data_IF_529154633344
#
_entry.id   IF_529154633344
#
_cell.length_a   1.000
_cell.length_b   1.000
_cell.length_c   1.000
_cell.angle_alpha   90.00
_cell.angle_beta   90.00
_cell.angle_gamma   90.00
#
_symmetry.space_group_name_H-M   'P 1'
#
loop_
_entity.id
_entity.type
_entity.pdbx_description
1 polymer ?
#
# COMPACT_ATOMS: atom_id res chain seq x y z
N UNK A 1 11.79 -19.68 -3.42
CA UNK A 1 12.42 -18.52 -2.38
C UNK A 1 11.51 -17.59 -1.43
N UNK A 2 11.77 -17.24 -0.17
CA UNK A 2 10.77 -16.39 0.07
C UNK A 2 11.33 -15.44 -0.24
N UNK A 3 10.46 -14.41 -0.52
CA UNK A 3 10.76 -13.00 -0.42
C UNK A 3 11.19 -12.52 0.57
N UNK A 4 12.35 -11.44 0.55
CA UNK A 4 13.01 -10.74 1.31
C UNK A 4 12.14 -9.86 2.24
N UNK A 5 10.97 -9.38 1.64
CA UNK A 5 10.19 -8.44 2.69
C UNK A 5 8.99 -8.89 2.99
N UNK A 6 8.75 -9.48 3.70
CA UNK A 6 7.96 -10.46 4.50
C UNK A 6 7.69 -10.08 5.78
N UNK A 7 6.93 -9.50 6.22
CA UNK A 7 6.23 -8.81 7.82
C UNK A 7 4.79 -9.93 8.11
N UNK A 8 5.22 -10.11 9.51
CA UNK A 8 3.63 -10.50 10.50
C UNK A 8 3.63 -10.57 11.86
N UNK A 9 2.51 -10.36 12.19
CA UNK A 9 2.32 -10.10 13.51
C UNK A 9 1.36 -10.81 14.28
N UNK A 10 1.96 -12.12 15.15
CA UNK A 10 0.31 -12.19 16.09
C UNK A 10 -0.44 -11.46 16.39
N UNK A 11 -1.85 -11.56 16.25
CA UNK A 11 -2.77 -11.00 17.20
C UNK A 11 -3.75 -11.22 17.77
N UNK A 12 -4.00 -10.59 18.91
CA UNK A 12 -4.56 -11.00 20.52
C UNK A 12 -5.92 -11.86 20.36
N UNK A 13 -6.88 -11.55 18.82
CA UNK A 13 -7.76 -12.52 18.25
C UNK A 13 -7.11 -13.61 17.93
N UNK A 14 -5.76 -14.18 17.76
CA UNK A 14 -5.38 -15.33 17.65
C UNK A 14 -4.77 -15.46 16.07
N UNK A 15 -5.29 -15.11 15.00
CA UNK A 15 -4.76 -15.13 14.16
C UNK A 15 -3.23 -14.18 13.75
N UNK A 16 -2.50 -14.41 12.68
CA UNK A 16 -1.94 -13.33 12.15
C UNK A 16 -2.16 -12.64 10.95
N UNK A 17 -1.54 -11.65 11.26
CA UNK A 17 -1.66 -10.65 10.26
C UNK A 17 -0.43 -11.01 9.14
N UNK A 18 -0.11 -11.46 8.00
CA UNK A 18 0.52 -11.46 6.98
C UNK A 18 0.91 -10.31 5.52
N UNK A 19 1.67 -9.61 6.09
CA UNK A 19 2.31 -8.85 4.60
C UNK A 19 3.36 -9.64 3.68
N UNK A 20 2.80 -9.16 1.84
CA UNK A 20 4.35 -9.79 1.70
C UNK A 20 4.44 -8.48 0.63
N UNK A 21 5.54 -8.03 0.39
CA UNK A 21 5.60 -7.18 -0.51
C UNK A 21 6.87 -7.65 -1.52
N UNK A 22 6.51 -7.63 -2.89
CA UNK A 22 7.28 -7.99 -4.12
C UNK A 22 8.24 -7.16 -4.48
N UNK A 23 9.37 -7.28 -5.10
CA UNK A 23 9.97 -6.56 -6.08
C UNK A 23 10.30 -7.11 -7.69
N UNK A 24 10.71 -6.29 -8.97
CA UNK A 24 10.84 -6.84 -10.05
C UNK A 24 11.06 -8.37 -10.75
N UNK A 25 11.88 -8.68 -9.43
CA UNK A 25 12.30 -10.26 -9.57
C UNK A 25 11.30 -11.41 -9.42
N UNK A 26 10.15 -10.68 -8.57
CA UNK A 26 9.09 -11.55 -8.33
C UNK A 26 8.19 -11.10 -9.69
N UNK A 27 7.92 -10.78 -10.91
CA UNK A 27 7.15 -10.69 -12.12
C UNK A 27 6.66 -9.53 -11.89
N UNK A 28 6.17 -8.95 -13.23
CA UNK A 28 4.88 -7.71 -13.67
C UNK A 28 3.60 -8.67 -12.66
N UNK A 29 3.60 -7.34 -11.69
CA UNK A 29 1.93 -7.56 -11.46
C UNK A 29 1.12 -6.55 -11.75
N UNK A 30 1.22 -5.79 -12.82
CA UNK A 30 0.08 -4.93 -13.48
C UNK A 30 -1.47 -5.16 -13.93
N UNK A 31 -1.98 -5.05 -13.51
CA UNK A 31 -3.41 -5.11 -14.05
C UNK A 31 -3.62 -5.16 -15.74
N UNK A 32 -3.04 -4.57 -16.07
CA UNK A 32 -2.57 -4.24 -17.36
C UNK A 32 -2.47 -5.15 -18.28
N UNK A 33 -1.72 -6.53 -17.65
CA UNK A 33 -0.91 -7.34 -18.55
C UNK A 33 -2.25 -8.58 -18.63
N UNK A 34 -2.22 -9.60 -19.56
CA UNK A 34 -3.44 -10.37 -19.90
C UNK A 34 -3.42 -11.54 -18.27
N UNK A 35 -4.76 -11.58 -17.56
CA UNK A 35 -5.36 -11.75 -16.46
C UNK A 35 -4.55 -13.25 -16.03
N UNK A 36 -4.32 -13.85 -17.44
CA UNK A 36 -3.78 -15.61 -17.41
C UNK A 36 -2.32 -15.20 -16.59
N UNK A 37 -1.67 -14.17 -17.12
CA UNK A 37 -0.12 -14.10 -17.00
C UNK A 37 -0.05 -13.56 -15.34
N UNK A 38 -1.25 -12.82 -15.04
CA UNK A 38 -1.44 -11.99 -13.49
C UNK A 38 -1.34 -13.26 -13.09
N UNK A 39 -2.45 -14.20 -13.09
CA UNK A 39 -2.74 -14.93 -12.10
C UNK A 39 -1.77 -16.69 -11.88
N UNK A 40 -1.11 -16.50 -13.28
CA UNK A 40 0.39 -17.30 -12.94
C UNK A 40 1.50 -16.63 -12.17
N UNK A 41 1.73 -15.02 -12.17
CA UNK A 41 2.42 -14.83 -11.40
C UNK A 41 2.29 -14.59 -9.79
N UNK A 42 0.89 -14.11 -9.87
CA UNK A 42 -0.01 -13.99 -7.86
C UNK A 42 0.21 -15.77 -7.46
N UNK A 43 -0.22 -16.74 -8.50
CA UNK A 43 0.10 -18.15 -7.80
C UNK A 43 1.51 -18.58 -7.35
N UNK A 44 2.75 -18.44 -8.03
CA UNK A 44 3.74 -18.20 -8.02
C UNK A 44 3.95 -17.58 -6.24
N UNK A 45 3.23 -16.79 -6.24
CA UNK A 45 3.41 -16.02 -4.66
C UNK A 45 2.59 -16.60 -3.20
N UNK A 46 1.49 -16.54 -4.17
CA UNK A 46 1.05 -16.83 -2.74
C UNK A 46 -0.60 -17.68 -3.42
N UNK A 47 -0.54 -18.97 -3.48
CA UNK A 47 -1.42 -20.27 -3.95
C UNK A 47 -2.69 -19.84 -3.45
N UNK A 48 -3.47 -18.87 -4.18
CA UNK A 48 -4.79 -18.60 -3.85
C UNK A 48 -5.32 -17.04 -4.16
N UNK A 49 -6.22 -17.35 -5.09
CA UNK A 49 -7.00 -15.84 -6.35
C UNK A 49 -6.64 -15.03 -5.04
N UNK A 50 -6.59 -13.72 -6.03
CA UNK A 50 -6.06 -12.45 -5.22
C UNK A 50 -6.96 -11.35 -5.29
N UNK A 51 -7.79 -10.89 -4.28
CA UNK A 51 -8.27 -9.46 -4.64
C UNK A 51 -7.64 -8.24 -4.96
N UNK A 52 -7.96 -7.76 -6.27
CA UNK A 52 -7.25 -6.44 -6.49
C UNK A 52 -8.36 -5.50 -7.02
N UNK A 53 -7.86 -4.08 -7.25
CA UNK A 53 -8.54 -3.06 -7.68
C UNK A 53 -7.88 -2.54 -8.26
N UNK A 54 -8.66 -1.77 -9.38
CA UNK A 54 -8.52 -0.72 -10.57
C UNK A 54 -8.39 0.43 -9.60
N UNK A 55 -7.05 1.28 -9.41
CA UNK A 55 -6.54 1.93 -8.78
C UNK A 55 -6.38 3.45 -9.29
N UNK A 56 -7.56 4.26 -9.21
CA UNK A 56 -8.05 5.92 -9.31
C UNK A 56 -7.21 6.72 -8.57
N UNK A 57 -6.47 6.46 -7.75
CA UNK A 57 -6.04 7.47 -6.65
C UNK A 57 -6.77 8.40 -5.57
N UNK A 58 -7.79 7.64 -5.49
CA UNK A 58 -9.28 8.02 -5.27
C UNK A 58 -8.82 7.93 -3.30
N UNK A 59 -10.49 7.46 -2.51
CA UNK A 59 -10.56 7.25 -1.23
C UNK A 59 -10.95 6.71 -1.05
N UNK A 60 -11.91 5.80 -2.01
CA UNK A 60 -12.65 4.70 -2.16
C UNK A 60 -12.40 3.27 -1.32
N UNK A 61 -12.72 2.77 -0.13
CA UNK A 61 -12.35 1.14 0.57
C UNK A 61 -13.50 0.39 -0.12
N UNK A 62 -13.42 -0.93 -0.31
CA UNK A 62 -13.72 -2.01 -0.77
C UNK A 62 -13.96 -3.02 0.30
N UNK A 63 -15.09 -3.65 0.31
CA UNK A 63 -14.86 -5.10 1.46
C UNK A 63 -14.94 -5.91 0.77
N UNK A 64 -13.85 -6.30 0.97
CA UNK A 64 -13.41 -7.96 0.78
C UNK A 64 -13.83 -9.22 1.29
N UNK A 65 -14.92 -10.19 1.29
CA UNK A 65 -15.40 -11.46 2.00
C UNK A 65 -14.57 -12.63 1.38
N UNK A 66 -14.17 -12.78 0.45
CA UNK A 66 -14.05 -13.76 -0.42
C UNK A 66 -12.89 -13.68 -0.90
N UNK A 67 -11.87 -14.92 -1.61
CA UNK A 67 -10.73 -14.31 -2.67
C UNK A 67 -11.09 -14.31 -3.47
N UNK A 68 -10.62 -13.39 -3.95
CA UNK A 68 -10.52 -13.61 -5.21
C UNK A 68 -11.67 -12.35 -5.79
N UNK A 69 -12.60 -12.22 -4.61
CA UNK A 69 -13.48 -10.67 -5.17
C UNK A 69 -13.35 -9.78 -5.02
N UNK A 70 -13.95 -8.76 -5.90
CA UNK A 70 -13.93 -7.70 -6.47
C UNK A 70 -12.54 -6.77 -7.22
N UNK A 71 -12.16 -8.32 -8.35
CA UNK A 71 -10.92 -7.71 -9.42
C UNK A 71 -10.99 -6.75 -10.13
N UNK A 72 -10.57 -5.82 -10.41
CA UNK A 72 -10.58 -4.82 -11.55
C UNK A 72 -11.90 -3.92 -10.77
N UNK A 73 -12.45 -3.85 -9.85
CA UNK A 73 -13.18 -2.88 -9.11
C UNK A 73 -12.63 -1.34 -9.11
N UNK A 74 -13.12 -0.40 -9.04
CA UNK A 74 -12.73 0.61 -8.96
C UNK A 74 -12.43 1.44 -7.76
N UNK A 75 -11.47 1.66 -7.44
CA UNK A 75 -11.04 1.86 -5.70
C UNK A 75 -9.62 1.88 -5.45
N UNK A 76 -9.42 2.34 -3.99
CA UNK A 76 -7.59 2.49 -3.98
C UNK A 76 -7.16 2.19 -2.40
N UNK A 77 -8.71 1.16 -2.16
CA UNK A 77 -8.35 0.58 -0.44
C UNK A 77 -9.03 -1.11 -0.47
N UNK A 78 -8.48 -1.65 0.12
CA UNK A 78 -8.97 -2.82 0.96
C UNK A 78 -9.01 -3.01 2.39
N UNK A 79 -10.57 -3.34 2.92
CA UNK A 79 -10.19 -4.14 3.85
C UNK A 79 -11.20 -5.75 3.86
N UNK A 80 -10.44 -6.37 5.27
CA UNK A 80 -11.19 -7.67 5.12
C UNK A 80 -11.04 -8.02 6.80
N UNK A 81 -12.31 -8.64 7.50
CA UNK A 81 -12.44 -9.21 8.50
C UNK A 81 -12.16 -11.13 8.40
N UNK A 82 -12.00 -11.46 7.13
CA UNK A 82 -12.00 -12.68 6.86
C UNK A 82 -10.70 -13.54 6.44
N UNK A 83 -10.25 -14.65 6.99
CA UNK A 83 -9.00 -15.26 6.95
C UNK A 83 -8.69 -15.58 5.67
N UNK A 84 -7.53 -16.11 4.63
CA UNK A 84 -6.99 -16.67 3.55
C UNK A 84 -7.68 -15.66 2.76
N UNK A 85 -7.65 -14.63 3.00
CA UNK A 85 -8.43 -13.65 1.89
C UNK A 85 -7.00 -12.56 1.46
N UNK A 86 -6.26 -12.87 0.64
CA UNK A 86 -5.26 -11.72 0.08
C UNK A 86 -5.24 -10.53 -0.87
N UNK A 87 -5.08 -9.57 -0.50
CA UNK A 87 -5.67 -8.49 -1.43
C UNK A 87 -4.35 -7.40 -1.12
N UNK A 88 -4.34 -7.47 -2.73
CA UNK A 88 -2.82 -7.05 -3.14
C UNK A 88 -3.31 -5.64 -3.87
N UNK A 89 -2.30 -4.20 -3.23
CA UNK A 89 -2.44 -2.82 -4.15
C UNK A 89 -0.99 -3.24 -4.51
N UNK A 90 -1.22 -2.18 -6.26
CA UNK A 90 -0.03 -2.62 -7.03
C UNK A 90 0.20 -1.52 -7.24
N UNK A 91 1.71 -1.37 -7.28
CA UNK A 91 2.43 -0.01 -7.01
C UNK A 91 3.84 0.36 -8.14
N UNK A 92 3.90 1.65 -8.27
CA UNK A 92 5.33 2.15 -8.93
C UNK A 92 5.52 3.69 -8.67
N UNK A 93 6.11 3.21 -7.12
CA UNK A 93 6.26 5.05 -6.88
C UNK A 93 5.31 5.28 -5.62
N UNK A 94 3.88 5.32 -5.53
CA UNK A 94 2.87 5.34 -5.18
C UNK A 94 3.32 4.40 -3.28
N UNK A 95 3.08 5.01 -2.49
CA UNK A 95 3.06 4.49 -0.97
C UNK A 95 1.85 2.96 -0.51
N UNK A 96 1.96 1.49 -0.74
CA UNK A 96 1.23 0.59 -0.33
C UNK A 96 1.83 0.84 1.51
N UNK A 97 0.03 1.07 1.95
CA UNK A 97 -0.04 0.74 3.46
C UNK A 97 -0.80 -0.50 3.97
N UNK A 98 -0.35 -1.18 4.61
CA UNK A 98 -1.47 -2.12 5.64
C UNK A 98 -1.59 -2.06 6.95
N UNK A 99 -2.84 -1.80 7.34
CA UNK A 99 -3.31 -1.27 8.44
C UNK A 99 -3.84 -2.36 8.87
N UNK A 100 -3.07 -2.56 10.39
CA UNK A 100 -3.64 -4.13 11.34
C UNK A 100 -4.01 -3.42 12.60
N UNK A 101 -5.37 -4.40 13.36
CA UNK A 101 -5.58 -4.15 14.68
C UNK A 101 -5.46 -5.59 14.99
N UNK A 102 -5.60 -5.44 16.43
CA UNK A 102 -5.40 -6.54 17.24
C UNK A 102 -7.03 -7.32 16.88
N UNK A 103 -7.63 -7.08 16.44
CA UNK A 103 -9.25 -7.32 16.03
C UNK A 103 -9.49 -8.17 14.71
N UNK A 104 -9.44 -9.45 14.29
CA UNK A 104 -9.64 -10.01 13.20
C UNK A 104 -10.14 -8.64 11.94
N UNK A 105 -9.31 -8.25 12.05
CA UNK A 105 -9.70 -7.11 10.59
C UNK A 105 -8.30 -6.75 10.27
N UNK A 106 -8.04 -6.56 8.62
CA UNK A 106 -6.86 -6.26 8.00
C UNK A 106 -7.30 -5.14 6.93
N UNK A 107 -6.69 -3.89 6.87
CA UNK A 107 -6.58 -3.02 5.36
C UNK A 107 -5.60 -2.81 4.78
N UNK A 108 -5.68 -2.73 3.36
CA UNK A 108 -4.82 -2.09 2.50
C UNK A 108 -5.06 -1.14 1.64
N UNK A 109 -4.28 -0.12 1.15
CA UNK A 109 -4.76 1.39 0.54
C UNK A 109 -3.54 1.43 -0.10
N UNK A 110 -3.62 1.96 -1.36
CA UNK A 110 -3.00 2.74 -2.49
C UNK A 110 -2.94 4.34 -2.08
N UNK A 111 -1.76 5.01 -1.37
CA UNK A 111 -1.43 5.98 -0.60
C UNK A 111 -0.64 6.30 -1.77
N UNK A 112 -1.11 7.30 -2.79
CA UNK A 112 -0.56 8.41 -3.70
C UNK A 112 -1.09 9.64 -3.55
N UNK A 113 -0.02 10.66 -3.85
CA UNK A 113 -0.28 11.66 -2.82
C UNK A 113 -2.00 12.15 -3.22
N UNK A 114 -3.01 12.16 -4.39
CA UNK A 114 -4.21 12.14 -4.33
C UNK A 114 -4.83 11.74 -3.69
N UNK A 115 -4.85 10.07 -3.81
CA UNK A 115 -5.40 9.51 -2.43
C UNK A 115 -5.42 10.03 -0.95
N UNK A 116 -4.13 10.26 -0.84
CA UNK A 116 -3.59 10.85 0.43
C UNK A 116 -4.63 12.03 1.07
N UNK A 117 -4.82 13.03 -0.16
CA UNK A 117 -5.70 14.14 0.02
C UNK A 117 -6.80 13.76 -0.28
N UNK A 118 -7.58 13.01 -0.79
CA UNK A 118 -8.88 12.27 -0.73
C UNK A 118 -9.01 11.46 0.58
N UNK A 119 -7.84 11.80 1.77
CA UNK A 119 -8.20 10.50 3.02
C UNK A 119 -8.23 9.01 3.10
N UNK A 120 -7.62 8.61 2.19
CA UNK A 120 -7.39 7.26 1.95
C UNK A 120 -7.27 6.41 3.40
N UNK A 121 -6.26 7.19 4.11
CA UNK A 121 -6.12 6.43 5.26
C UNK A 121 -7.09 6.53 6.27
N UNK A 122 -7.85 7.80 6.58
CA UNK A 122 -9.05 8.03 7.11
C UNK A 122 -10.08 7.36 6.88
N UNK A 123 -10.29 6.98 5.74
CA UNK A 123 -11.16 6.44 5.21
C UNK A 123 -11.06 4.32 5.46
N UNK A 124 -9.91 4.10 5.39
CA UNK A 124 -9.69 2.63 5.63
C UNK A 124 -10.23 2.66 7.09
N UNK A 125 -9.32 3.11 8.12
CA UNK A 125 -9.59 3.33 9.38
C UNK A 125 -11.15 3.11 9.93
N UNK A 126 -11.70 4.26 9.15
CA UNK A 126 -13.41 4.39 9.59
C UNK A 126 -13.91 2.97 9.18
N UNK A 127 -13.74 2.97 7.89
CA UNK A 127 -14.12 1.46 7.58
C UNK A 127 -13.78 0.37 8.06
N UNK A 128 -12.57 0.37 8.95
CA UNK A 128 -12.41 -0.74 9.43
C UNK A 128 -12.56 -0.58 11.22
N UNK A 129 -12.87 0.49 11.34
CA UNK A 129 -14.16 0.91 12.65
C UNK A 129 -15.24 0.63 12.69
N UNK A 130 -15.92 0.21 11.14
CA UNK A 130 -17.43 -0.34 11.49
C UNK A 130 -17.45 -1.86 11.77
N UNK A 131 -16.35 -2.71 10.87
CA UNK A 131 -16.29 -3.78 11.36
C UNK A 131 -15.51 -4.33 12.77
N UNK A 132 -15.57 -3.47 13.90
CA UNK A 132 -14.91 -3.38 15.43
C UNK A 132 -13.21 -3.53 15.06
N UNK A 133 -12.65 -3.21 14.13
CA UNK A 133 -11.03 -2.84 14.04
C UNK A 133 -10.43 -1.46 14.08
N UNK A 134 -9.77 -1.33 15.24
CA UNK A 134 -9.26 -0.16 14.99
C UNK A 134 -7.58 -0.39 14.83
N UNK A 135 -7.13 0.20 13.72
CA UNK A 135 -5.65 0.38 13.59
C UNK A 135 -4.95 0.48 14.56
N UNK A 136 -3.73 -0.01 14.89
CA UNK A 136 -2.88 0.03 16.23
C UNK A 136 -1.66 0.46 14.89
N UNK A 137 -0.97 -0.12 14.51
CA UNK A 137 0.00 -0.80 13.83
C UNK A 137 -0.39 -0.67 11.87
N UNK A 138 1.02 0.06 11.23
CA UNK A 138 1.01 -0.01 10.09
C UNK A 138 2.22 -0.66 9.53
N UNK A 139 2.24 -1.12 8.25
CA UNK A 139 3.44 -1.62 7.39
C UNK A 139 3.31 -0.80 6.26
N UNK A 140 4.41 0.08 5.41
CA UNK A 140 4.35 0.76 4.13
C UNK A 140 5.62 0.32 4.04
N UNK A 141 5.11 -0.39 2.62
CA UNK A 141 6.05 -0.69 1.10
C UNK A 141 6.77 0.39 0.73
N UNK A 142 7.52 -0.38 -0.40
CA UNK A 142 8.52 1.15 -1.14
C UNK A 142 8.04 1.57 -2.09
N UNK A 143 8.24 2.71 -1.79
CA UNK A 143 7.65 4.02 -2.57
C UNK A 143 8.96 5.36 -2.80
N UNK A 144 8.38 5.92 -3.69
CA UNK A 144 9.39 7.25 -3.98
C UNK A 144 9.87 7.57 -2.86
N UNK A 145 10.88 8.02 -2.76
CA UNK A 145 11.52 9.07 -1.63
C UNK A 145 11.58 10.64 -2.74
N UNK A 146 11.65 11.55 -1.49
CA UNK A 146 11.82 12.92 -1.68
C UNK A 146 12.62 13.10 -3.01
N UNK A 147 14.10 12.33 -2.99
CA UNK A 147 15.33 13.00 -3.12
C UNK A 147 15.10 12.74 -5.08
N UNK A 148 14.25 11.42 -5.57
CA UNK A 148 13.78 11.74 -6.54
C UNK A 148 12.11 11.75 -7.32
N UNK A 149 11.46 12.39 -6.52
CA UNK A 149 9.93 13.31 -6.69
C UNK A 149 10.58 14.54 -6.38
N UNK A 150 10.51 14.98 -7.82
CA UNK A 150 10.01 16.59 -7.96
C UNK A 150 8.67 16.55 -8.26
N UNK A 151 8.09 17.46 -7.71
CA UNK A 151 6.55 18.70 -7.32
C UNK A 151 6.29 19.34 -7.72
N UNK A 152 5.09 19.60 -8.35
CA UNK A 152 4.79 21.07 -8.94
C UNK A 152 4.23 22.16 -7.68
N UNK A 153 4.85 22.81 -7.46
CA UNK A 153 5.06 23.98 -6.53
C UNK A 153 3.58 24.58 -6.00
N UNK A 154 2.30 24.27 -7.22
CA UNK A 154 1.08 24.45 -6.67
C UNK A 154 0.75 23.16 -6.16
N UNK A 155 1.07 21.94 -5.90
CA UNK A 155 0.30 20.99 -5.81
C UNK A 155 0.98 20.50 -4.28
N UNK A 156 2.66 21.51 -4.44
CA UNK A 156 3.17 21.02 -2.78
C UNK A 156 2.97 22.00 -2.10
N UNK A 157 2.08 23.23 -2.29
CA UNK A 157 0.71 23.87 -1.57
C UNK A 157 0.07 23.27 -0.74
N UNK A 158 -0.92 22.78 -1.75
CA UNK A 158 -1.85 21.96 -1.35
C UNK A 158 -1.31 20.59 -0.38
N UNK A 159 -0.06 20.19 -0.35
CA UNK A 159 0.15 19.65 0.63
C UNK A 159 0.26 19.67 2.04
N UNK A 160 1.19 20.60 1.63
CA UNK A 160 2.22 21.39 2.57
C UNK A 160 0.59 21.93 3.52
N UNK A 161 0.14 22.76 3.05
CA UNK A 161 -1.58 23.39 3.80
C UNK A 161 -2.42 21.61 4.55
N UNK A 162 -2.44 21.06 3.92
CA UNK A 162 -3.07 19.45 4.20
C UNK A 162 -1.92 18.84 5.75
N UNK A 163 -1.27 18.92 5.23
CA UNK A 163 0.06 17.65 6.04
C UNK A 163 0.60 18.33 7.10
N UNK A 164 0.93 19.75 6.70
CA UNK A 164 2.13 20.90 7.22
C UNK A 164 3.14 20.83 6.25
N UNK A 165 4.13 21.54 7.01
CA UNK A 165 5.42 21.86 6.27
C UNK A 165 6.48 21.28 5.91
N UNK A 166 6.28 19.76 6.84
CA UNK A 166 7.64 18.68 6.49
C UNK A 166 7.28 17.54 5.67
N UNK A 167 6.02 17.60 5.24
CA UNK A 167 6.46 17.21 3.56
C UNK A 167 6.89 17.75 2.81
N UNK A 168 7.30 18.60 2.61
CA UNK A 168 8.15 19.77 1.98
C UNK A 168 9.76 18.90 1.82
N UNK A 169 9.99 19.11 0.73
CA UNK A 169 11.56 18.69 0.56
C UNK A 169 12.11 18.88 -0.61
N UNK A 170 13.39 18.79 -1.49
CA UNK A 170 14.02 18.49 -1.96
C UNK A 170 14.67 17.58 -2.97
N UNK A 171 14.81 17.81 -4.43
CA UNK A 171 15.36 16.53 -4.91
C UNK A 171 16.78 16.23 -4.75
N UNK A 172 17.80 15.43 -5.36
CA UNK A 172 19.45 15.38 -5.23
C UNK A 172 19.82 16.73 -6.39
N UNK A 173 18.83 17.42 -7.24
CA UNK A 173 19.26 18.31 -8.09
C UNK A 173 18.80 19.83 -7.10
N UNK A 174 18.22 19.82 -6.16
CA UNK A 174 17.82 21.15 -5.20
C UNK A 174 16.28 21.14 -5.86
N UNK A 175 15.69 20.62 -6.70
CA UNK A 175 14.32 20.66 -6.99
C UNK A 175 13.09 20.63 -5.81
N UNK A 176 12.13 21.27 -5.64
CA UNK A 176 11.12 20.94 -4.86
C UNK A 176 10.26 19.59 -4.96
N UNK A 177 10.69 18.96 -3.81
CA UNK A 177 10.19 17.44 -4.13
C UNK A 177 8.95 17.31 -2.64
N UNK A 178 8.04 16.16 -2.99
CA UNK A 178 7.45 15.60 -1.94
C UNK A 178 7.07 14.38 -1.37
N UNK A 179 7.49 14.59 0.33
CA UNK A 179 8.39 13.49 0.72
C UNK A 179 6.77 12.65 0.97
N UNK A 180 6.62 11.76 0.05
CA UNK A 180 5.33 10.58 0.30
C UNK A 180 5.31 9.71 1.55
N UNK A 181 6.73 8.64 2.50
CA UNK A 181 6.89 8.53 3.59
C UNK A 181 6.68 9.34 4.96
N UNK A 182 6.82 10.73 4.43
CA UNK A 182 6.59 11.89 5.59
C UNK A 182 5.36 11.50 5.57
N UNK A 183 4.25 12.20 4.54
CA UNK A 183 2.99 12.14 4.50
C UNK A 183 2.33 11.33 4.84
N UNK A 184 2.53 9.97 4.21
CA UNK A 184 2.04 8.55 4.62
C UNK A 184 1.74 8.89 6.44
N UNK A 185 3.24 8.87 7.47
CA UNK A 185 3.25 9.00 8.23
C UNK A 185 2.56 9.63 9.11
N UNK A 186 2.70 10.82 8.83
CA UNK A 186 1.21 12.05 9.52
C UNK A 186 -0.46 11.57 9.30
N UNK A 187 -0.36 11.16 7.96
CA UNK A 187 -1.78 10.49 7.75
C UNK A 187 -2.18 9.10 8.58
N UNK A 188 -1.09 8.25 9.20
CA UNK A 188 -1.14 7.62 10.57
C UNK A 188 -1.36 7.73 11.67
N UNK A 189 -0.22 9.07 12.18
CA UNK A 189 -0.66 9.09 13.23
C UNK A 189 -1.47 10.18 13.53
N UNK A 190 -2.45 10.82 12.56
CA UNK A 190 -3.75 11.53 12.59
C UNK A 190 -4.71 10.73 13.34
N UNK A 191 -4.86 8.95 12.46
CA UNK A 191 -5.16 7.87 13.11
C UNK A 191 -5.34 7.21 13.59
N UNK A 192 -4.31 7.88 14.65
CA UNK A 192 -3.70 7.12 15.91
C UNK A 192 -3.21 5.78 15.90
N UNK A 193 -2.54 5.70 14.62
CA UNK A 193 -1.91 4.93 14.29
C UNK A 193 0.07 4.89 14.15
N UNK A 194 0.36 4.87 15.47
CA UNK A 194 2.25 5.04 15.66
C UNK A 194 2.75 4.29 15.78
N UNK A 195 2.74 3.17 15.83
CA UNK A 195 3.61 1.75 15.29
C UNK A 195 3.38 1.63 14.13
N UNK A 196 4.78 2.59 13.32
CA UNK A 196 4.79 2.40 11.97
C UNK A 196 5.99 1.39 11.93
N UNK A 197 6.15 0.16 10.41
CA UNK A 197 7.23 -0.42 10.03
C UNK A 197 7.54 0.18 8.64
N UNK A 198 8.59 0.79 8.02
CA UNK A 198 8.53 0.99 6.95
C UNK A 198 9.66 0.25 6.19
N UNK A 199 8.91 -1.35 5.30
CA UNK A 199 9.72 -2.24 4.69
C UNK A 199 10.01 -1.85 3.30
N UNK A 200 11.16 -1.53 2.77
CA UNK A 200 11.39 -1.43 1.50
C UNK A 200 12.13 -0.45 1.34
N UNK A 201 12.86 -0.08 0.37
CA UNK A 201 13.75 0.54 -0.49
C UNK A 201 13.28 1.73 -1.52
N UNK A 202 13.48 2.90 -1.80
CA UNK A 202 13.12 3.74 -2.30
C UNK A 202 12.61 3.15 -3.65
N UNK A 203 11.98 3.70 -4.44
CA UNK A 203 11.37 2.51 -5.68
C UNK A 203 11.94 3.48 -6.73
N UNK A 204 12.31 4.67 -6.78
CA UNK A 204 13.66 5.14 -7.66
C UNK A 204 15.21 4.79 -8.03
N UNK A 205 15.57 4.36 -6.96
CA UNK A 205 16.72 4.38 -6.64
C UNK A 205 17.43 2.96 -6.28
N UNK A 206 16.69 2.14 -5.77
CA UNK A 206 17.19 0.72 -5.38
C UNK A 206 17.47 -0.36 -6.38
N UNK A 207 17.13 -0.13 -7.57
CA UNK A 207 17.19 -0.79 -8.48
C UNK A 207 16.67 -1.95 -8.48
N UNK A 208 15.79 -2.51 -7.74
CA UNK A 208 14.80 -3.55 -7.39
C UNK A 208 13.25 -3.42 -7.64
N UNK A 209 13.01 -1.94 -7.65
CA UNK A 209 11.74 -1.54 -7.95
C UNK A 209 11.41 -0.93 -8.92
N UNK A 210 10.40 -1.43 -10.03
CA UNK A 210 9.72 -0.21 -11.17
C UNK A 210 9.60 1.23 -10.50
N UNK A 211 9.47 1.78 -11.62
CA UNK A 211 9.81 3.22 -10.92
C UNK A 211 9.20 3.81 -12.08
N UNK A 212 7.52 4.37 -12.14
CA UNK A 212 6.79 5.14 -12.69
C UNK A 212 7.63 6.14 -13.16
N UNK A 213 7.50 7.34 -12.23
CA UNK A 213 8.40 8.43 -12.22
C UNK A 213 9.97 8.46 -12.62
N UNK A 214 10.68 7.70 -12.82
CA UNK A 214 12.02 7.54 -13.23
C UNK A 214 12.59 6.63 -14.55
N UNK A 215 11.74 5.03 -14.28
CA UNK A 215 12.02 4.75 -15.39
C UNK A 215 10.62 4.77 -16.82
N UNK A 216 9.57 5.06 -15.93
CA UNK A 216 8.56 5.47 -16.79
C UNK A 216 7.98 3.64 -16.93
N UNK A 217 7.99 3.05 -16.13
CA UNK A 217 7.64 2.09 -16.18
C UNK A 217 6.26 1.83 -16.00
N UNK A 218 5.68 0.46 -17.06
CA UNK A 218 4.20 0.01 -16.89
C UNK A 218 4.05 -0.90 -15.99
N UNK A 219 5.21 -1.44 -15.75
CA UNK A 219 5.24 -2.92 -14.98
C UNK A 219 4.94 -2.34 -13.25
N UNK A 220 4.24 -3.02 -12.50
CA UNK A 220 4.05 -3.07 -11.02
C UNK A 220 4.75 -3.82 -10.00
N UNK A 221 5.10 -4.17 -9.11
CA UNK A 221 5.34 -4.58 -7.75
C UNK A 221 4.23 -4.68 -7.35
N UNK A 222 3.70 -5.29 -6.38
CA UNK A 222 2.33 -5.45 -5.08
C UNK A 222 3.03 -5.47 -3.88
N UNK A 223 2.22 -4.80 -2.78
CA UNK A 223 2.22 -5.48 -1.75
C UNK A 223 0.71 -6.03 -1.26
N UNK A 224 0.93 -7.30 -0.47
CA UNK A 224 -0.37 -8.26 -0.12
C UNK A 224 -0.41 -8.39 0.92
N UNK A 225 -1.80 -7.95 1.58
CA UNK A 225 -2.00 -8.51 2.96
C UNK A 225 -3.58 -9.44 3.15
N UNK A 226 -3.16 -9.99 4.12
CA UNK A 226 -4.27 -11.35 4.45
C UNK A 226 -4.05 -11.94 5.85
N UNK A 227 -5.02 -12.11 6.27
CA UNK A 227 -5.16 -12.70 7.94
C UNK A 227 -5.08 -14.41 7.55
N UNK A 228 -4.20 -15.08 8.49
CA UNK A 228 -3.87 -16.24 8.25
C UNK A 228 -4.41 -16.69 9.79
N UNK A 229 -4.83 -17.94 9.21
CA UNK A 229 -5.12 -18.71 10.97
C UNK A 229 -4.17 -19.64 11.49
N UNK A 230 -3.61 -19.98 12.91
CA UNK A 230 -2.52 -20.63 13.36
C UNK A 230 -2.89 -21.89 12.82
N UNK A 231 -1.28 -22.79 12.40
CA UNK A 231 -1.47 -23.58 12.09
C UNK A 231 -0.85 -24.38 13.47
#
# INVERSE_FOLDING_TARGET
MKSKHSWSKRLECGLTAKVLSTDSHDGNLSISQPADQLHLTQRKLIDAPWSYLKQVHGGEIIRIRNSGDSQGVEGDGMISSTSGVPMAIQVADCAPIVLICEAPVIGIVHAGWRGLLAGIVENACSEMGKLGGHPTTAVVGPCIHPEHYEFGSVELKYMTREFGPTVESETLEGTPALDIPETANIALRRNNVFDTHFIGDCTASSGKHWSHRVGGDKERQAMVAWLEEAS
#
